data_IF_485251342395
#
_entry.id   IF_485251342395
#
_cell.length_a   1.000
_cell.length_b   1.000
_cell.length_c   1.000
_cell.angle_alpha   90.00
_cell.angle_beta   90.00
_cell.angle_gamma   90.00
#
_symmetry.space_group_name_H-M   'P 1'
#
loop_
_entity.id
_entity.type
_entity.pdbx_description
1 polymer ?
#
# COMPACT_ATOMS: atom_id res chain seq x y z
N UNK A 1 18.46 5.18 -20.20
CA UNK A 1 17.53 5.14 -20.80
C UNK A 1 16.96 4.25 -21.13
N UNK A 2 15.27 4.56 -20.62
CA UNK A 2 14.35 3.01 -20.84
C UNK A 2 14.68 2.94 -22.10
N UNK A 3 14.49 1.67 -22.85
CA UNK A 3 13.99 1.40 -24.46
C UNK A 3 12.47 1.50 -24.42
N UNK A 4 12.19 2.12 -25.72
CA UNK A 4 11.16 2.44 -26.41
C UNK A 4 10.20 1.20 -26.28
N UNK A 5 10.47 0.17 -26.16
CA UNK A 5 9.47 -1.22 -25.94
C UNK A 5 9.05 -1.38 -24.53
N UNK A 6 10.19 -0.81 -23.57
CA UNK A 6 9.72 -1.40 -22.19
C UNK A 6 8.38 -0.42 -21.71
N UNK A 7 8.16 1.12 -22.50
CA UNK A 7 6.89 1.52 -22.44
C UNK A 7 5.74 1.19 -22.71
N UNK A 8 5.70 0.74 -23.90
CA UNK A 8 4.46 -0.26 -24.24
C UNK A 8 4.13 -1.19 -23.45
N UNK A 9 4.71 -1.59 -22.44
CA UNK A 9 4.40 -3.04 -22.07
C UNK A 9 3.33 -2.73 -20.40
N UNK A 10 3.98 -1.35 -20.05
CA UNK A 10 2.96 -1.16 -19.01
C UNK A 10 1.22 -0.54 -19.55
N UNK A 11 1.11 -0.19 -20.96
CA UNK A 11 0.03 -0.11 -21.33
C UNK A 11 -1.37 -1.04 -21.82
N UNK A 12 -0.39 -1.99 -21.82
CA UNK A 12 -1.59 -3.16 -22.44
C UNK A 12 -2.21 -3.89 -21.06
N UNK A 13 -1.81 -3.71 -19.80
CA UNK A 13 -2.22 -4.48 -18.63
C UNK A 13 -3.47 -3.42 -17.82
N UNK A 14 -3.83 -2.42 -18.00
CA UNK A 14 -4.89 -1.61 -18.02
C UNK A 14 -5.94 -1.66 -18.25
N UNK A 15 -6.00 -2.34 -19.98
CA UNK A 15 -7.48 -2.01 -20.26
C UNK A 15 -7.71 -3.91 -19.94
N UNK A 16 -6.83 -4.52 -19.42
CA UNK A 16 -8.10 -6.13 -18.79
C UNK A 16 -8.52 -6.07 -17.92
N UNK A 17 -8.05 -4.39 -17.01
CA UNK A 17 -9.77 -3.61 -16.18
C UNK A 17 -10.96 -3.66 -16.06
N UNK A 18 -11.29 -3.17 -17.28
CA UNK A 18 -12.70 -3.22 -17.71
C UNK A 18 -13.47 -4.85 -18.46
N UNK A 19 -12.85 -5.44 -18.81
CA UNK A 19 -12.88 -6.52 -19.11
C UNK A 19 -14.10 -7.40 -18.14
N UNK A 20 -13.12 -7.08 -17.00
CA UNK A 20 -13.38 -8.38 -15.49
C UNK A 20 -15.13 -7.60 -15.14
N UNK A 21 -15.24 -6.48 -14.80
CA UNK A 21 -15.97 -5.95 -14.14
C UNK A 21 -17.59 -6.09 -15.04
N UNK A 22 -17.07 -6.35 -16.56
CA UNK A 22 -18.55 -6.83 -17.51
C UNK A 22 -18.99 -8.41 -16.91
N UNK A 23 -18.37 -9.46 -16.61
CA UNK A 23 -18.63 -10.65 -16.68
C UNK A 23 -18.92 -11.86 -15.32
N UNK A 24 -18.77 -10.95 -14.10
CA UNK A 24 -18.85 -11.43 -13.35
C UNK A 24 -19.40 -10.58 -12.50
N UNK A 25 -20.83 -10.89 -12.23
CA UNK A 25 -21.87 -10.35 -11.17
C UNK A 25 -21.63 -9.06 -10.57
N UNK A 26 -22.29 -7.99 -10.64
CA UNK A 26 -21.63 -6.65 -10.18
C UNK A 26 -21.70 -6.40 -8.48
N UNK A 27 -19.89 -6.64 -8.52
CA UNK A 27 -19.50 -6.03 -6.71
C UNK A 27 -19.68 -4.93 -6.86
N UNK A 28 -20.48 -4.43 -6.21
CA UNK A 28 -20.45 -3.12 -5.57
C UNK A 28 -19.77 -2.38 -4.73
N UNK A 29 -18.70 -1.37 -5.30
CA UNK A 29 -17.39 -1.14 -4.48
C UNK A 29 -17.81 -0.61 -3.36
N UNK A 30 -19.31 0.07 -3.01
CA UNK A 30 -19.43 1.03 -1.87
C UNK A 30 -20.48 0.40 -1.09
N UNK A 31 -20.63 -1.20 -0.53
CA UNK A 31 -21.60 -1.67 0.53
C UNK A 31 -20.62 -1.73 1.38
N UNK A 32 -20.27 -0.94 2.11
CA UNK A 32 -19.35 -1.18 3.25
C UNK A 32 -19.55 -2.14 4.66
N UNK A 33 -20.83 -2.80 4.62
CA UNK A 33 -21.14 -3.68 5.19
C UNK A 33 -20.94 -4.98 4.94
N UNK A 34 -19.52 -5.14 5.11
CA UNK A 34 -19.39 -6.75 4.40
C UNK A 34 -18.83 -7.18 6.04
N UNK A 35 -19.18 -8.06 6.94
CA UNK A 35 -19.03 -8.21 8.32
C UNK A 35 -17.45 -8.92 8.26
N UNK A 36 -16.67 -8.88 7.33
CA UNK A 36 -15.22 -9.46 6.98
C UNK A 36 -14.24 -8.03 7.52
N UNK A 37 -14.75 -6.44 7.33
CA UNK A 37 -14.48 -5.51 7.67
C UNK A 37 -13.55 -5.02 9.01
N UNK A 38 -14.15 -6.05 10.07
CA UNK A 38 -14.25 -5.82 11.70
C UNK A 38 -12.85 -6.45 12.14
N UNK A 39 -12.03 -7.06 11.54
CA UNK A 39 -10.67 -7.60 12.00
C UNK A 39 -9.49 -6.62 11.71
N UNK A 40 -9.29 -5.46 10.87
CA UNK A 40 -8.35 -5.27 10.46
C UNK A 40 -7.63 -4.36 11.15
N UNK A 41 -6.58 -4.75 11.74
CA UNK A 41 -5.65 -3.83 12.43
C UNK A 41 -4.91 -2.44 11.78
N UNK A 42 -5.09 -1.03 11.76
CA UNK A 42 -4.78 -0.25 11.58
C UNK A 42 -4.02 0.60 12.32
N UNK A 43 -3.05 0.79 11.76
CA UNK A 43 -1.61 1.47 12.94
C UNK A 43 -1.97 2.67 12.43
N UNK A 44 -2.71 3.36 13.55
CA UNK A 44 -2.75 4.93 13.95
C UNK A 44 -1.45 5.57 14.40
N UNK A 45 -1.06 6.71 13.84
CA UNK A 45 0.81 7.19 14.02
C UNK A 45 0.54 8.63 14.13
N UNK A 46 1.06 8.81 14.81
CA UNK A 46 1.38 10.33 15.22
C UNK A 46 2.70 10.91 14.36
N UNK A 47 2.81 11.36 13.07
CA UNK A 47 3.53 12.32 12.49
C UNK A 47 4.83 11.90 12.44
N UNK A 48 5.69 10.80 12.82
CA UNK A 48 6.68 10.26 12.62
C UNK A 48 6.25 8.67 11.94
N UNK A 49 6.86 8.09 10.98
CA UNK A 49 6.69 6.75 10.22
C UNK A 49 6.90 6.08 11.89
N UNK A 50 6.21 4.98 12.26
CA UNK A 50 6.29 4.61 13.50
C UNK A 50 7.55 3.10 13.42
N UNK A 51 7.49 3.31 12.59
CA UNK A 51 8.12 1.63 12.41
C UNK A 51 8.89 1.07 11.30
N UNK A 52 9.97 1.75 11.22
CA UNK A 52 10.94 0.93 11.23
C UNK A 52 11.50 -0.32 12.38
N UNK A 53 10.15 -1.03 12.82
CA UNK A 53 10.53 -2.02 13.58
C UNK A 53 11.96 -2.61 13.37
N UNK A 54 13.16 -2.36 14.59
CA UNK A 54 14.49 -3.14 14.49
C UNK A 54 14.09 -4.32 14.30
N UNK A 55 14.81 -5.06 12.98
CA UNK A 55 14.71 -6.43 12.34
C UNK A 55 13.57 -6.98 12.01
N UNK A 56 12.84 -6.30 11.53
CA UNK A 56 11.72 -6.79 10.17
C UNK A 56 12.66 -7.41 9.52
N UNK A 57 12.49 -8.66 9.04
CA UNK A 57 13.64 -9.39 7.93
C UNK A 57 12.79 -9.11 6.27
N UNK A 58 14.14 -8.36 5.46
CA UNK A 58 13.83 -8.82 4.36
C UNK A 58 13.69 -9.82 3.52
N UNK A 59 12.50 -10.20 2.81
CA UNK A 59 12.31 -11.60 2.40
C UNK A 59 14.15 -12.06 1.52
N UNK A 60 14.01 -13.68 1.84
CA UNK A 60 15.49 -13.76 1.17
C UNK A 60 15.41 -13.80 -0.10
N UNK A 61 14.49 -13.70 -0.81
CA UNK A 61 14.78 -13.38 -2.12
C UNK A 61 14.95 -11.75 -2.85
N UNK A 62 14.91 -10.67 -1.96
CA UNK A 62 14.80 -9.60 -2.49
C UNK A 62 16.32 -8.82 -2.33
N UNK A 63 17.20 -9.16 -1.64
CA UNK A 63 18.36 -8.80 -1.19
C UNK A 63 18.75 -8.01 -2.20
N UNK A 64 19.34 -8.70 -3.30
CA UNK A 64 20.09 -8.02 -4.67
C UNK A 64 18.62 -7.15 -5.50
N UNK A 65 17.46 -7.63 -5.46
CA UNK A 65 16.43 -6.66 -6.08
C UNK A 65 16.56 -5.81 -5.30
N UNK A 66 16.22 -5.16 -3.95
CA UNK A 66 16.37 -4.05 -3.22
C UNK A 66 18.15 -2.98 -3.48
N UNK A 67 18.88 -3.78 -3.88
CA UNK A 67 20.03 -2.78 -3.68
C UNK A 67 20.27 -2.23 -5.72
N UNK A 68 19.61 -3.34 -6.37
CA UNK A 68 19.57 -2.88 -7.99
C UNK A 68 19.06 -2.16 -7.95
N UNK A 69 17.71 -2.09 -7.43
CA UNK A 69 16.96 -0.74 -7.91
C UNK A 69 17.19 0.33 -7.10
N UNK A 70 17.74 0.39 -5.36
CA UNK A 70 18.39 1.51 -5.55
C UNK A 70 19.30 2.20 -5.78
N UNK A 71 20.40 1.69 -6.30
CA UNK A 71 21.14 2.32 -7.65
C UNK A 71 20.81 2.88 -8.52
N UNK A 72 19.90 1.98 -8.89
CA UNK A 72 19.31 2.41 -10.45
C UNK A 72 18.47 4.02 -10.11
N UNK A 73 17.54 4.03 -8.74
CA UNK A 73 17.26 4.85 -8.73
C UNK A 73 17.31 5.93 -7.96
N UNK A 74 18.72 5.83 -7.44
CA UNK A 74 19.37 7.14 -6.17
C UNK A 74 19.05 8.21 -6.29
N UNK A 75 19.52 8.60 -7.49
CA UNK A 75 19.39 9.90 -7.90
C UNK A 75 17.98 10.73 -8.17
N UNK A 76 16.37 9.86 -8.88
CA UNK A 76 15.72 9.79 -8.41
C UNK A 76 14.85 10.20 -7.01
N UNK A 77 15.78 9.27 -5.97
CA UNK A 77 15.21 9.13 -4.94
C UNK A 77 15.44 10.24 -3.94
N UNK A 78 16.85 10.52 -4.12
CA UNK A 78 17.62 11.78 -3.22
C UNK A 78 16.92 12.90 -3.95
N UNK A 79 16.63 13.31 -5.28
CA UNK A 79 15.60 14.59 -6.00
C UNK A 79 14.21 14.82 -5.32
N UNK A 80 13.45 13.30 -5.06
CA UNK A 80 12.23 13.17 -4.03
C UNK A 80 12.60 14.07 -2.45
N UNK A 81 13.21 13.21 -2.16
CA UNK A 81 13.51 13.51 -0.55
C UNK A 81 13.94 15.19 -0.61
N UNK A 82 14.17 15.75 -1.76
CA UNK A 82 14.83 17.32 -1.70
C UNK A 82 13.93 17.95 -1.57
N UNK A 83 12.85 18.02 -3.33
CA UNK A 83 12.11 18.81 -3.60
C UNK A 83 10.39 18.51 -3.90
N UNK A 84 10.15 17.35 -3.42
CA UNK A 84 8.89 16.81 -3.59
C UNK A 84 8.70 16.22 -1.56
N UNK A 85 8.78 16.77 -0.73
CA UNK A 85 8.29 16.57 0.74
C UNK A 85 7.31 17.34 1.17
N UNK A 86 6.91 18.38 0.36
CA UNK A 86 5.98 18.86 0.27
C UNK A 86 4.11 17.89 -0.60
N UNK A 87 4.63 17.38 -1.24
CA UNK A 87 3.80 16.31 -1.80
C UNK A 87 3.87 14.60 -1.09
N UNK A 88 5.07 13.84 -0.13
CA UNK A 88 4.98 13.37 1.17
C UNK A 88 4.08 14.22 1.96
N UNK A 89 4.34 14.85 2.66
CA UNK A 89 3.71 15.49 4.52
C UNK A 89 2.19 15.05 3.88
N UNK A 90 1.89 15.52 2.23
CA UNK A 90 -0.03 15.87 2.03
C UNK A 90 -0.75 14.60 2.14
N UNK A 91 0.30 13.50 1.39
CA UNK A 91 -0.14 12.23 1.30
C UNK A 91 -0.23 11.60 3.26
N UNK A 92 0.81 11.63 3.56
CA UNK A 92 0.86 11.49 5.42
C UNK A 92 -0.18 11.92 5.60
N UNK A 93 -0.80 13.42 5.35
CA UNK A 93 -1.84 13.63 6.56
C UNK A 93 -2.96 13.21 6.19
N UNK A 94 -3.57 12.91 4.54
CA UNK A 94 -4.44 11.99 4.34
C UNK A 94 -4.88 10.99 4.76
N UNK A 95 -2.93 10.01 4.75
CA UNK A 95 -3.43 8.63 5.26
C UNK A 95 -3.50 8.34 6.43
N UNK A 96 -2.46 9.41 7.40
CA UNK A 96 -3.32 9.75 8.60
C UNK A 96 -5.04 9.81 9.49
N UNK A 97 -5.47 10.40 8.45
CA UNK A 97 -6.74 11.19 8.80
C UNK A 97 -8.05 9.74 8.60
N UNK A 98 -7.37 8.73 7.56
CA UNK A 98 -7.51 7.42 6.59
C UNK A 98 -7.47 5.82 7.48
N UNK A 99 -6.70 6.52 8.29
CA UNK A 99 -5.73 5.47 9.18
C UNK A 99 -5.30 4.03 8.55
N UNK A 100 -4.68 5.03 7.65
CA UNK A 100 -3.89 4.07 6.35
C UNK A 100 -2.14 4.25 7.09
N UNK A 101 -1.25 3.05 6.98
CA UNK A 101 0.34 2.73 6.95
C UNK A 101 0.88 3.73 6.12
N UNK A 102 1.49 4.72 6.85
CA UNK A 102 2.26 5.99 5.94
C UNK A 102 3.22 5.47 5.08
N UNK A 103 3.85 4.02 4.72
CA UNK A 103 4.02 3.42 4.47
C UNK A 103 3.63 3.34 2.61
N UNK A 104 2.29 3.67 2.48
CA UNK A 104 2.10 3.26 1.37
C UNK A 104 1.81 4.31 0.57
N UNK A 105 2.39 5.29 0.90
CA UNK A 105 2.66 6.50 0.24
C UNK A 105 4.02 6.31 -0.88
N UNK A 106 4.81 5.31 -0.63
CA UNK A 106 5.84 5.24 -1.48
C UNK A 106 5.07 4.55 -3.14
N UNK A 107 4.36 3.90 -2.87
CA UNK A 107 3.47 3.79 -4.35
C UNK A 107 3.11 5.15 -4.85
N UNK A 108 3.16 6.07 -4.89
CA UNK A 108 2.62 7.47 -5.21
C UNK A 108 4.43 7.57 -5.90
N UNK A 109 4.89 7.14 -5.49
CA UNK A 109 6.41 7.26 -5.94
C UNK A 109 6.45 6.20 -7.45
N UNK A 110 6.52 5.28 -6.89
CA UNK A 110 6.23 3.88 -8.30
C UNK A 110 5.55 4.49 -9.28
N UNK A 111 4.13 4.88 -9.28
CA UNK A 111 3.59 5.34 -9.84
C UNK A 111 3.44 6.52 -10.81
N UNK A 112 3.86 6.84 -10.34
CA UNK A 112 4.43 8.37 -10.98
C UNK A 112 5.55 9.26 -11.01
N UNK A 113 6.52 9.11 -9.72
CA UNK A 113 7.40 9.93 -9.30
C UNK A 113 6.91 11.05 -8.65
N UNK A 114 5.91 10.85 -8.34
CA UNK A 114 4.80 11.79 -7.96
C UNK A 114 4.57 13.31 -8.65
N UNK A 115 4.56 12.18 -9.78
CA UNK A 115 4.05 13.62 -10.83
C UNK A 115 2.36 13.89 -10.45
N UNK A 116 1.82 14.96 -10.47
CA UNK A 116 0.54 15.54 -10.68
C UNK A 116 -0.02 15.66 -11.91
N UNK A 117 0.77 15.78 -12.45
CA UNK A 117 0.44 15.49 -14.10
C UNK A 117 0.67 14.39 -15.50
N UNK A 118 1.27 13.33 -14.68
CA UNK A 118 1.69 12.00 -14.92
C UNK A 118 0.35 11.15 -16.17
N UNK A 119 0.88 11.25 -17.17
CA UNK A 119 -0.05 10.19 -18.20
C UNK A 119 0.56 9.36 -19.01
N UNK A 120 -0.27 8.02 -18.41
CA UNK A 120 0.36 6.99 -19.13
C UNK A 120 -0.62 6.70 -20.78
N UNK A 121 0.23 6.09 -21.32
CA UNK A 121 -0.08 6.29 -23.30
C UNK A 121 -1.97 5.11 -22.71
N UNK A 122 -2.18 4.66 -21.50
CA UNK A 122 -3.92 3.88 -21.76
C UNK A 122 -4.48 4.97 -20.69
N UNK A 123 -4.31 6.25 -20.40
CA UNK A 123 -5.21 6.96 -20.00
C UNK A 123 -5.11 6.82 -18.36
N UNK A 124 -4.40 6.64 -17.84
CA UNK A 124 -4.06 6.92 -16.77
C UNK A 124 -3.30 8.21 -16.06
N UNK A 125 -3.99 8.87 -14.91
CA UNK A 125 -3.58 9.88 -14.71
C UNK A 125 -3.00 10.42 -13.29
N UNK A 126 -2.10 11.29 -13.38
CA UNK A 126 -2.02 12.12 -11.72
C UNK A 126 -0.51 11.16 -10.76
N UNK A 127 -0.36 11.55 -9.41
CA UNK A 127 0.43 10.93 -8.73
C UNK A 127 0.09 9.39 -8.51
N UNK A 128 -1.29 9.62 -8.03
CA UNK A 128 -1.98 7.46 -8.14
C UNK A 128 -2.09 7.27 -8.86
N UNK A 129 -2.08 7.46 -10.58
CA UNK A 129 -2.08 6.83 -11.98
C UNK A 129 -3.85 6.39 -11.94
N UNK A 130 -4.38 6.91 -11.64
CA UNK A 130 -6.01 6.60 -11.67
C UNK A 130 -6.07 6.30 -13.05
N UNK A 131 -7.50 5.50 -13.46
CA UNK A 131 -7.99 5.32 -14.45
C UNK A 131 -9.03 6.13 -14.37
N UNK A 132 -9.71 6.55 -15.83
CA UNK A 132 -10.71 7.24 -15.58
C UNK A 132 -12.37 6.81 -14.60
N UNK A 133 -12.62 5.52 -15.12
CA UNK A 133 -13.36 4.55 -14.33
C UNK A 133 -12.85 4.30 -12.84
N UNK A 134 -12.10 3.81 -12.61
CA UNK A 134 -11.99 3.89 -10.93
C UNK A 134 -11.75 5.29 -10.26
N UNK A 135 -11.30 6.54 -11.26
CA UNK A 135 -11.58 7.60 -10.18
C UNK A 135 -12.83 8.51 -10.06
N UNK A 136 -13.44 8.21 -11.41
CA UNK A 136 -14.86 8.28 -11.15
C UNK A 136 -15.85 7.82 -10.03
N UNK A 137 -15.70 6.32 -9.90
CA UNK A 137 -16.46 5.09 -8.91
C UNK A 137 -15.88 5.74 -7.44
N UNK A 138 -14.36 6.24 -7.34
CA UNK A 138 -13.95 6.69 -5.91
C UNK A 138 -14.34 8.93 -5.89
N UNK A 139 -15.35 8.85 -6.87
CA UNK A 139 -16.15 10.39 -6.47
C UNK A 139 -14.89 11.74 -7.05
N UNK A 140 -14.15 11.08 -8.14
CA UNK A 140 -13.62 12.12 -8.72
C UNK A 140 -13.94 12.68 -10.24
N UNK A 141 -14.19 14.01 -10.17
CA UNK A 141 -14.61 14.52 -11.56
C UNK A 141 -13.83 14.75 -12.63
N UNK A 142 -13.96 14.23 -13.63
CA UNK A 142 -13.15 14.52 -14.97
C UNK A 142 -14.37 14.58 -15.84
N UNK A 143 -13.52 16.05 -16.44
CA UNK A 143 -14.11 16.50 -17.66
C UNK A 143 -13.36 17.22 -18.68
N UNK A 144 -13.43 18.14 -19.65
CA UNK A 144 -12.84 18.58 -20.29
C UNK A 144 -12.05 19.72 -20.07
N UNK A 145 -12.42 20.34 -19.05
CA UNK A 145 -11.60 21.36 -18.70
C UNK A 145 -10.74 21.27 -16.71
N UNK A 146 -11.37 20.35 -16.43
CA UNK A 146 -11.12 19.76 -15.02
C UNK A 146 -10.51 18.52 -14.60
N UNK A 147 -9.63 17.91 -13.94
CA UNK A 147 -9.24 16.41 -13.88
C UNK A 147 -8.65 16.27 -11.90
N UNK A 148 -9.41 15.79 -11.46
CA UNK A 148 -9.11 16.18 -10.08
C UNK A 148 -8.32 14.43 -9.91
N UNK A 149 -7.86 13.84 -10.84
CA UNK A 149 -6.64 13.09 -10.21
C UNK A 149 -5.26 13.41 -10.58
N UNK A 150 -5.77 14.54 -10.77
CA UNK A 150 -4.31 15.85 -10.92
C UNK A 150 -4.41 16.59 -9.82
N UNK A 151 -5.23 16.79 -8.84
CA UNK A 151 -5.18 17.28 -7.42
C UNK A 151 -4.65 16.43 -6.45
N UNK A 152 -3.60 16.78 -6.04
CA UNK A 152 -2.75 15.84 -4.94
C UNK A 152 -3.71 15.94 -3.89
N UNK A 153 -4.51 16.43 -3.16
CA UNK A 153 -5.55 16.19 -1.99
C UNK A 153 -6.21 15.00 -2.24
N UNK A 154 -7.42 15.82 -3.22
CA UNK A 154 -8.30 15.11 -3.72
C UNK A 154 -8.16 13.29 -4.14
N UNK A 155 -7.50 13.57 -5.12
CA UNK A 155 -6.38 11.87 -5.60
C UNK A 155 -5.67 10.75 -4.78
N UNK A 156 -5.13 12.18 -3.52
CA UNK A 156 -5.01 11.30 -2.27
C UNK A 156 -5.90 10.76 -1.29
N UNK A 157 -6.97 11.20 -0.89
CA UNK A 157 -7.98 11.12 -0.25
C UNK A 157 -8.98 9.73 -1.26
N UNK A 158 -8.92 9.54 -2.33
CA UNK A 158 -9.48 8.76 -3.19
C UNK A 158 -8.60 7.46 -3.53
N UNK A 159 -7.11 7.45 -3.41
CA UNK A 159 -5.95 6.63 -3.04
C UNK A 159 -6.55 5.74 -1.56
N UNK A 160 -6.68 6.71 -0.66
CA UNK A 160 -6.82 6.36 0.49
C UNK A 160 -8.16 5.10 0.44
N UNK A 161 -9.32 5.51 0.49
CA UNK A 161 -10.85 4.88 0.15
C UNK A 161 -10.32 3.64 -0.59
N UNK A 162 -9.61 3.74 -1.70
CA UNK A 162 -9.48 2.92 -2.56
C UNK A 162 -8.03 1.34 -1.89
N UNK A 163 -7.33 2.10 -1.34
CA UNK A 163 -6.27 0.93 -0.26
C UNK A 163 -7.11 0.31 0.66
N UNK A 164 -8.24 1.19 1.73
CA UNK A 164 -8.79 0.69 2.54
C UNK A 164 -9.41 -0.55 2.03
N UNK A 165 -10.39 -0.23 1.07
CA UNK A 165 -11.50 -0.74 -0.24
C UNK A 165 -10.39 -2.02 0.03
N UNK A 166 -9.40 -2.27 -0.33
CA UNK A 166 -8.64 -3.33 -0.89
C UNK A 166 -8.17 -4.15 0.00
N UNK A 167 -7.88 -3.36 1.41
CA UNK A 167 -7.48 -3.99 2.52
C UNK A 167 -8.38 -4.62 3.14
N UNK A 168 -9.63 -4.41 3.00
CA UNK A 168 -10.71 -5.37 3.37
C UNK A 168 -11.31 -6.57 3.09
N UNK A 169 -10.50 -6.51 1.74
CA UNK A 169 -10.83 -8.01 0.97
C UNK A 169 -9.53 -8.94 1.57
N UNK A 170 -8.18 -8.47 1.19
CA UNK A 170 -6.96 -9.00 1.28
C UNK A 170 -6.55 -9.08 3.03
N UNK A 171 -6.61 -8.22 3.39
CA UNK A 171 -5.97 -8.12 5.03
C UNK A 171 -4.71 -8.31 5.29
N UNK A 172 -4.07 -7.76 4.09
CA UNK A 172 -2.32 -8.41 3.43
C UNK A 172 -2.30 -6.82 2.49
N UNK A 173 -1.17 -6.20 2.98
CA UNK A 173 -0.44 -5.10 2.40
C UNK A 173 -0.22 -5.77 0.80
N UNK A 174 0.67 -6.46 0.94
CA UNK A 174 1.41 -7.24 0.01
C UNK A 174 0.26 -7.20 -1.24
N UNK A 175 -0.27 -7.92 -0.88
CA UNK A 175 -1.71 -8.36 -1.76
C UNK A 175 -2.52 -7.33 -1.74
N UNK A 176 -2.46 -6.17 -0.82
CA UNK A 176 -2.88 -4.90 -1.66
C UNK A 176 -2.30 -4.11 -2.76
N UNK A 177 -1.35 -4.24 -2.05
CA UNK A 177 -0.32 -3.26 -3.38
C UNK A 177 -0.52 -3.96 -4.97
N UNK A 178 -0.70 -5.43 -4.61
CA UNK A 178 -0.39 -6.01 -6.22
C UNK A 178 -2.00 -5.82 -6.51
N UNK A 179 -2.74 -5.90 -6.09
CA UNK A 179 -4.18 -5.07 -6.48
C UNK A 179 -4.84 -4.26 -6.78
N UNK A 180 -3.70 -3.02 -6.29
CA UNK A 180 -3.71 -1.72 -6.67
C UNK A 180 -3.28 -1.83 -8.12
N UNK A 181 -2.51 -2.55 -8.29
CA UNK A 181 -1.51 -2.17 -9.65
C UNK A 181 -2.60 -3.50 -10.90
N UNK A 182 -3.02 -4.51 -10.53
CA UNK A 182 -3.63 -5.09 -11.68
C UNK A 182 -5.25 -5.39 -11.11
N UNK A 183 -5.83 -4.73 -10.47
CA UNK A 183 -7.12 -5.33 -9.76
C UNK A 183 -7.36 -6.40 -8.71
N UNK A 184 -8.63 -6.47 -7.83
CA UNK A 184 -8.59 -8.01 -7.17
C UNK A 184 -8.56 -9.02 -8.09
N UNK A 185 -9.09 -9.08 -9.20
CA UNK A 185 -9.46 -10.42 -9.97
C UNK A 185 -7.95 -11.15 -10.01
N UNK A 186 -7.11 -10.37 -10.54
CA UNK A 186 -5.91 -11.59 -10.90
C UNK A 186 -5.43 -12.10 -9.84
N UNK A 187 -5.35 -11.19 -8.77
CA UNK A 187 -4.49 -11.46 -7.05
C UNK A 187 -5.47 -12.62 -6.59
N UNK A 188 -6.63 -12.43 -7.12
CA UNK A 188 -7.64 -13.66 -5.83
C UNK A 188 -7.29 -15.01 -7.26
N UNK A 189 -7.48 -14.99 -8.40
CA UNK A 189 -6.81 -16.03 -9.29
C UNK A 189 -5.39 -16.47 -9.27
N UNK A 190 -4.53 -15.97 -8.57
CA UNK A 190 -3.18 -16.29 -8.46
C UNK A 190 -3.15 -17.46 -7.26
N UNK A 191 -4.24 -16.38 -6.40
CA UNK A 191 -4.38 -17.51 -4.64
C UNK A 191 -5.04 -18.75 -5.49
N UNK A 192 -6.31 -18.73 -5.62
CA UNK A 192 -6.49 -20.02 -5.89
C UNK A 192 -5.90 -20.65 -6.95
N UNK A 193 -5.11 -20.24 -8.19
CA UNK A 193 -3.94 -21.49 -8.36
C UNK A 193 -3.23 -22.03 -7.90
N UNK A 194 -2.48 -21.00 -6.80
CA UNK A 194 -1.39 -21.36 -5.89
C UNK A 194 -1.74 -22.43 -4.70
N UNK A 195 -3.35 -21.97 -4.28
CA UNK A 195 -3.53 -22.59 -3.02
C UNK A 195 -3.11 -22.11 -1.48
N UNK A 196 -2.42 -20.32 -2.16
CA UNK A 196 -1.61 -19.94 -0.95
C UNK A 196 -2.11 -18.90 -0.99
N UNK A 197 -2.08 -17.52 0.16
CA UNK A 197 -2.45 -16.20 0.17
C UNK A 197 -0.71 -15.46 0.74
N UNK A 198 -0.04 -16.26 0.63
CA UNK A 198 1.17 -15.97 1.06
C UNK A 198 1.75 -15.24 -0.90
N UNK A 199 1.73 -13.80 -0.69
CA UNK A 199 2.77 -13.41 -2.05
C UNK A 199 3.80 -14.00 -2.56
N UNK A 200 4.78 -14.99 -1.81
CA UNK A 200 5.76 -15.11 -2.27
C UNK A 200 5.49 -16.53 -2.86
N UNK A 201 4.47 -17.09 -2.68
CA UNK A 201 4.15 -18.72 -3.22
C UNK A 201 3.24 -18.50 -4.25
N UNK A 202 2.17 -17.32 -4.66
CA UNK A 202 1.47 -17.33 -5.69
C UNK A 202 2.13 -16.46 -6.10
N UNK A 203 2.91 -15.43 -6.37
CA UNK A 203 3.78 -14.39 -7.23
C UNK A 203 3.87 -14.42 -8.57
N UNK A 204 4.18 -16.22 -8.99
CA UNK A 204 4.36 -16.70 -10.31
C UNK A 204 3.10 -16.82 -11.02
N UNK A 205 2.17 -16.77 -10.58
CA UNK A 205 0.59 -16.80 -11.00
C UNK A 205 0.29 -15.61 -11.28
N UNK A 206 0.69 -14.51 -11.06
CA UNK A 206 0.62 -12.94 -11.45
C UNK A 206 1.53 -12.46 -12.31
N UNK A 207 0.81 -11.56 -13.51
CA UNK A 207 1.08 -10.47 -14.41
C UNK A 207 3.29 -10.63 -13.68
N UNK A 208 4.02 -10.49 -14.86
CA UNK A 208 5.14 -10.32 -14.04
C UNK A 208 4.95 -8.19 -13.99
N UNK A 209 4.42 -7.75 -14.66
CA UNK A 209 4.76 -6.32 -14.30
C UNK A 209 3.89 -6.48 -12.41
N UNK A 210 3.01 -6.61 -12.52
CA UNK A 210 2.41 -6.71 -10.68
C UNK A 210 2.84 -7.31 -10.02
N UNK A 211 3.93 -8.17 -10.48
CA UNK A 211 5.03 -8.77 -9.34
C UNK A 211 6.11 -8.11 -9.14
N UNK A 212 6.18 -7.29 -10.24
CA UNK A 212 7.81 -6.29 -9.96
C UNK A 212 6.96 -5.05 -9.32
N UNK A 213 6.05 -4.67 -9.40
CA UNK A 213 5.20 -3.57 -8.87
C UNK A 213 5.29 -4.01 -7.35
N UNK A 214 5.09 -5.06 -6.59
CA UNK A 214 5.08 -5.36 -5.30
C UNK A 214 6.59 -4.67 -4.77
N UNK A 215 7.57 -5.89 -5.35
CA UNK A 215 9.32 -5.65 -5.41
C UNK A 215 9.26 -4.49 -5.61
N UNK A 216 9.15 -3.31 -6.11
CA UNK A 216 9.75 -2.24 -6.23
C UNK A 216 8.87 -1.15 -5.14
N UNK A 217 7.59 -1.91 -4.46
CA UNK A 217 7.38 -1.00 -3.51
C UNK A 217 8.14 -1.75 -2.42
N UNK A 218 8.45 -2.59 -1.84
CA UNK A 218 9.68 -3.24 -1.38
C UNK A 218 10.96 -2.34 -0.93
N UNK A 219 11.26 -2.38 -2.09
CA UNK A 219 12.53 -1.48 -2.23
C UNK A 219 12.73 -0.04 -2.44
N UNK A 220 11.89 0.72 -2.78
CA UNK A 220 11.39 2.08 -2.27
C UNK A 220 10.90 2.24 -0.62
N UNK A 221 10.55 0.94 -0.13
CA UNK A 221 9.97 1.42 0.90
C UNK A 221 11.35 1.22 1.82
N UNK A 222 12.24 0.11 1.48
CA UNK A 222 13.77 0.08 2.46
C UNK A 222 14.81 1.37 2.05
N UNK A 223 14.63 1.65 0.90
CA UNK A 223 15.12 2.71 0.33
C UNK A 223 15.05 4.49 1.19
N UNK A 224 13.86 4.37 1.84
CA UNK A 224 13.67 5.59 2.31
C UNK A 224 13.27 5.36 3.55
N UNK A 225 13.26 4.35 4.34
CA UNK A 225 12.88 3.98 5.54
C UNK A 225 14.05 3.29 6.35
N UNK A 226 15.45 2.71 5.65
CA UNK A 226 16.49 1.73 5.90
C UNK A 226 16.19 0.66 6.42
N UNK A 227 14.99 0.12 6.33
CA UNK A 227 14.57 -1.16 6.59
C UNK A 227 13.26 -1.55 6.32
N UNK A 228 12.89 -2.72 6.81
CA UNK A 228 11.25 -3.14 6.65
C UNK A 228 10.33 -2.29 7.72
N UNK A 229 9.15 -2.89 7.23
CA UNK A 229 8.27 -2.48 7.95
C UNK A 229 7.06 -3.64 8.24
N UNK A 230 5.78 -3.43 9.17
CA UNK A 230 4.65 -4.44 9.12
C UNK A 230 4.19 -4.33 8.17
N UNK A 231 3.95 -3.79 6.78
CA UNK A 231 3.68 -3.36 5.51
C UNK A 231 4.65 -4.30 4.84
N UNK A 232 5.42 -4.42 5.14
CA UNK A 232 6.38 -5.28 3.52
C UNK A 232 6.43 -6.70 4.31
N UNK A 233 6.06 -7.39 5.20
CA UNK A 233 4.88 -8.47 5.56
C UNK A 233 3.99 -8.93 5.09
N UNK A 234 4.02 -10.17 4.70
CA UNK A 234 2.78 -10.75 3.96
C UNK A 234 1.91 -11.24 5.26
N UNK A 235 0.67 -11.46 5.71
CA UNK A 235 0.33 -11.62 6.95
C UNK A 235 0.76 -12.66 7.40
N UNK A 236 0.89 -13.81 7.08
CA UNK A 236 1.45 -15.09 8.18
C UNK A 236 2.95 -14.48 8.47
N UNK A 237 3.81 -13.88 7.54
CA UNK A 237 4.80 -13.56 8.10
C UNK A 237 4.99 -12.34 9.04
N UNK A 238 4.03 -11.28 9.31
CA UNK A 238 3.87 -10.32 10.55
C UNK A 238 3.06 -11.06 11.22
N UNK A 239 2.10 -12.00 11.35
CA UNK A 239 1.70 -12.39 12.67
C UNK A 239 2.59 -13.59 13.15
N UNK A 240 3.71 -14.20 12.63
CA UNK A 240 4.76 -14.37 13.25
C UNK A 240 5.61 -13.84 14.06
N UNK A 241 6.30 -12.82 13.24
CA UNK A 241 6.90 -11.73 13.27
C UNK A 241 6.38 -11.06 14.76
N UNK A 242 5.01 -10.48 14.81
CA UNK A 242 4.71 -9.63 16.26
C UNK A 242 4.35 -10.78 16.90
N UNK A 243 4.22 -12.01 17.46
CA UNK A 243 4.42 -12.85 18.00
C UNK A 243 5.50 -13.70 18.79
N UNK A 244 7.21 -13.43 17.75
CA UNK A 244 8.27 -13.49 18.36
C UNK A 244 8.38 -12.33 18.64
N UNK A 245 8.43 -10.80 18.62
CA UNK A 245 8.39 -9.30 19.31
C UNK A 245 7.66 -9.86 20.56
N UNK A 246 6.62 -10.31 20.80
CA UNK A 246 6.13 -10.53 21.89
C UNK A 246 6.28 -11.46 22.69
N UNK A 247 7.02 -12.66 22.54
CA UNK A 247 7.69 -13.40 23.54
C UNK A 247 9.21 -13.07 23.87
N UNK A 248 9.78 -11.90 23.21
CA UNK A 248 11.26 -11.20 23.42
C UNK A 248 10.67 -10.62 24.11
N UNK A 249 9.74 -9.34 24.33
CA UNK A 249 9.32 -8.58 25.49
C UNK A 249 8.87 -9.49 26.55
N UNK A 250 8.12 -10.67 26.50
CA UNK A 250 8.19 -10.75 28.00
C UNK A 250 9.23 -11.56 28.23
N UNK A 251 10.19 -12.01 27.55
CA UNK A 251 11.69 -12.68 28.30
C UNK A 251 12.30 -11.60 29.01
N UNK A 252 12.61 -10.35 28.47
CA UNK A 252 13.01 -8.94 28.73
C UNK A 252 12.49 -8.43 29.63
N UNK A 253 11.46 -8.47 29.80
CA UNK A 253 10.32 -7.62 31.42
C UNK A 253 10.89 -8.37 32.91
N UNK A 254 11.30 -9.92 32.98
CA UNK A 254 11.24 -10.50 33.90
C UNK A 254 12.47 -9.78 34.45
N UNK A 255 13.60 -9.26 34.59
CA UNK A 255 15.02 -8.86 34.64
C UNK A 255 14.66 -7.23 34.98
N UNK A 256 13.87 -6.37 34.80
CA UNK A 256 13.84 -5.05 35.30
C UNK A 256 12.70 -4.49 35.94
N UNK A 257 12.45 -4.75 36.84
CA UNK A 257 11.53 -3.58 37.61
C UNK A 257 12.12 -2.30 37.90
N UNK A 258 11.41 -1.17 37.48
CA UNK A 258 11.50 0.38 37.53
C UNK A 258 12.37 0.86 36.27
N UNK A 259 11.48 1.18 35.18
CA UNK A 259 11.95 2.42 34.33
C UNK A 259 10.35 2.34 33.49
N UNK A 260 9.29 3.38 33.37
CA UNK A 260 8.06 3.62 32.76
C UNK A 260 8.51 3.86 31.11
N UNK A 261 9.18 3.65 30.63
CA UNK A 261 9.66 4.01 29.30
C UNK A 261 9.84 2.86 28.54
N UNK A 262 8.70 2.12 28.78
CA UNK A 262 9.25 0.41 27.63
C UNK A 262 8.00 0.59 26.61
N UNK A 263 8.37 -0.05 25.60
CA UNK A 263 8.19 -0.67 24.49
C UNK A 263 6.60 -1.37 24.60
N UNK A 264 5.95 -1.43 26.09
CA UNK A 264 5.23 -2.08 25.93
C UNK A 264 3.71 -0.80 25.58
N UNK A 265 4.16 0.12 25.94
CA UNK A 265 3.09 1.19 25.85
C UNK A 265 2.82 1.20 24.40
N UNK A 266 3.29 0.88 23.87
CA UNK A 266 3.01 0.71 21.88
C UNK A 266 2.56 -0.21 21.30
N UNK A 267 2.43 -1.62 22.26
CA UNK A 267 2.03 -2.42 21.45
C UNK A 267 0.46 -2.87 22.81
N UNK A 268 0.34 -2.04 23.57
CA UNK A 268 -0.54 -1.73 23.90
C UNK A 268 -1.31 -0.30 23.07
N UNK A 269 -1.16 0.42 22.37
CA UNK A 269 -1.78 1.38 21.74
C UNK A 269 -1.52 0.40 20.58
N UNK A 270 -1.13 -0.21 20.05
CA UNK A 270 -1.34 -1.14 18.53
C UNK A 270 -2.63 -2.17 18.90
N UNK A 271 -2.97 -2.52 19.62
CA UNK A 271 -4.28 -3.54 20.16
C UNK A 271 -4.95 -2.88 20.59
N UNK A 272 -4.62 -1.86 21.38
CA UNK A 272 -6.14 -0.65 21.86
C UNK A 272 -6.94 -0.21 20.71
N UNK A 273 -6.61 0.00 19.79
CA UNK A 273 -7.54 0.52 18.64
C UNK A 273 -8.95 -0.16 18.38
N UNK A 274 -9.17 -1.75 18.40
CA UNK A 274 -10.66 -2.21 18.73
C UNK A 274 -11.63 -1.47 19.21
N UNK A 275 -11.46 -0.46 19.99
CA UNK A 275 -12.72 0.24 20.62
C UNK A 275 -13.01 1.53 19.53
N UNK A 276 -12.55 2.16 18.62
CA UNK A 276 -12.83 3.13 17.71
C UNK A 276 -13.82 2.86 16.55
N UNK A 277 -13.79 1.95 16.18
CA UNK A 277 -14.21 1.27 14.81
C UNK A 277 -15.87 1.84 14.50
N UNK A 278 -16.50 2.09 15.84
CA UNK A 278 -17.67 2.22 15.40
C UNK A 278 -18.04 4.11 14.97
N UNK A 279 -16.88 4.77 15.36
CA UNK A 279 -16.35 6.44 14.64
C UNK A 279 -16.11 6.85 13.41
N UNK A 280 -15.51 5.70 13.09
CA UNK A 280 -15.20 5.81 11.09
C UNK A 280 -17.03 5.38 10.52
N UNK A 281 -17.75 4.76 10.95
CA UNK A 281 -19.08 4.39 10.16
C UNK A 281 -19.63 5.77 9.85
N UNK A 282 -19.53 6.62 10.97
CA UNK A 282 -20.17 8.27 11.35
C UNK A 282 -19.22 9.25 9.76
N UNK A 283 -18.10 9.14 9.60
CA UNK A 283 -17.22 9.88 8.62
C UNK A 283 -17.28 9.35 7.36
N UNK A 284 -18.08 8.40 7.03
CA UNK A 284 -18.06 7.82 5.45
C UNK A 284 -19.61 7.89 5.23
N UNK A 285 -20.81 8.36 6.09
CA UNK A 285 -21.99 8.64 6.28
C UNK A 285 -22.37 10.15 5.37
N UNK A 286 -21.26 11.15 5.69
CA UNK A 286 -21.07 12.32 5.14
C UNK A 286 -20.10 12.79 3.87
#
# INVERSE_FOLDING_TARGET
MLNKKQIKTVSFLVLLFMFVLRSNGGINPLTLNDPAYNDSIFLSVTGKSPLAIPGVPLHHSMGKFVQDYAEDFEELFENIKLNKSGYLKTIDKVFTQYQIPLELKYLAIIESKLKTNAKSGVGAVGVWQFMPGTARTLGLKITAKYDDRQHMWKSTVAAAKYLTWLYGYFEDWLLVVAAYNSGPGPVLNAIKKSGSRSFWKFQNFLPKETRLHVKRFIATHYYFEGGGSLVTLGKVEREKYLKQLEEFNAKNNTDNDEDDTHPISVFSQLIGITSHQKDLQLILKK
#
